data_IF_922297444899
#
_entry.id   IF_922297444899
#
_cell.length_a   1.000
_cell.length_b   1.000
_cell.length_c   1.000
_cell.angle_alpha   90.00
_cell.angle_beta   90.00
_cell.angle_gamma   90.00
#
_symmetry.space_group_name_H-M   'P 1'
#
loop_
_entity.id
_entity.type
_entity.pdbx_description
1 polymer ?
#
# COMPACT_ATOMS: atom_id res chain seq x y z
N UNK A 1 -3.90 -1.43 4.21
CA UNK A 1 -4.92 -0.79 3.49
C UNK A 1 -4.02 -1.04 2.06
N UNK A 2 -4.62 -1.70 1.10
CA UNK A 2 -4.10 -1.86 -0.58
C UNK A 2 -4.39 -0.69 -1.19
N UNK A 3 -3.67 -0.43 -2.43
CA UNK A 3 -3.93 0.52 -3.59
C UNK A 3 -2.82 0.24 -4.38
N UNK A 4 -3.34 0.27 -5.79
CA UNK A 4 -2.11 0.51 -6.87
C UNK A 4 -1.34 1.46 -6.64
N UNK A 5 -1.95 2.49 -6.46
CA UNK A 5 -1.24 3.81 -6.73
C UNK A 5 -1.07 5.16 -5.09
N UNK A 6 -0.33 5.21 -4.74
CA UNK A 6 -0.10 6.28 -3.38
C UNK A 6 0.83 7.86 -3.51
N UNK A 7 0.60 8.67 -3.27
CA UNK A 7 1.67 9.58 -3.02
C UNK A 7 3.23 8.92 -3.06
N UNK A 8 4.31 9.77 -3.85
CA UNK A 8 4.32 10.53 -4.73
C UNK A 8 3.16 11.00 -5.91
N UNK A 9 2.58 9.84 -6.20
CA UNK A 9 2.05 10.12 -7.60
C UNK A 9 0.48 10.59 -7.51
N UNK A 10 0.70 11.87 -8.09
CA UNK A 10 -0.90 12.85 -8.07
C UNK A 10 -1.96 11.93 -9.12
N UNK A 11 -3.22 11.81 -8.24
CA UNK A 11 -4.38 12.05 -8.66
C UNK A 11 -5.46 11.62 -7.44
N UNK A 12 -6.67 11.86 -7.91
CA UNK A 12 -7.77 11.77 -6.84
C UNK A 12 -8.08 10.74 -5.77
N UNK A 13 -7.37 9.60 -6.30
CA UNK A 13 -7.57 7.93 -5.57
C UNK A 13 -6.39 7.92 -4.14
N UNK A 14 -5.32 8.65 -5.00
CA UNK A 14 -4.52 8.80 -3.71
C UNK A 14 -4.02 9.66 -2.80
N UNK A 15 -4.92 11.02 -3.29
CA UNK A 15 -5.01 11.96 -2.09
C UNK A 15 -6.13 11.40 -1.94
N UNK A 16 -7.35 10.66 -1.86
CA UNK A 16 -8.81 10.34 -1.06
C UNK A 16 -7.34 9.01 0.02
N UNK A 17 -6.71 8.16 -0.32
CA UNK A 17 -6.25 6.84 0.46
C UNK A 17 -5.49 7.59 1.39
N UNK A 18 -4.94 8.78 1.06
CA UNK A 18 -3.61 9.40 1.65
C UNK A 18 -3.97 10.15 2.63
N UNK A 19 -5.30 10.69 2.84
CA UNK A 19 -6.36 11.25 3.75
C UNK A 19 -6.69 9.91 4.37
N UNK A 20 -7.24 10.01 3.89
CA UNK A 20 -8.05 8.26 4.81
C UNK A 20 -7.06 7.60 5.57
N UNK A 21 -6.25 7.11 5.46
CA UNK A 21 -4.99 6.94 6.12
C UNK A 21 -4.53 7.63 7.37
N UNK A 22 -4.04 8.77 7.02
CA UNK A 22 -3.25 9.73 7.66
C UNK A 22 -4.88 9.76 8.33
N UNK A 23 -5.99 10.15 8.80
CA UNK A 23 -7.02 10.26 9.25
C UNK A 23 -7.93 8.80 10.43
N UNK A 24 -6.79 7.98 10.03
CA UNK A 24 -7.07 6.50 10.78
C UNK A 24 -5.73 6.52 11.75
N UNK A 25 -4.54 7.10 11.51
CA UNK A 25 -3.42 7.31 12.25
C UNK A 25 -3.10 8.23 13.42
N UNK A 26 -4.46 9.41 12.96
CA UNK A 26 -4.14 10.24 14.35
C UNK A 26 -5.65 9.87 15.04
N UNK A 27 -6.43 8.88 14.62
CA UNK A 27 -7.25 8.33 15.27
C UNK A 27 -6.58 7.05 16.54
N UNK A 28 -5.45 6.86 16.86
CA UNK A 28 -4.45 5.77 17.13
C UNK A 28 -4.86 4.66 16.08
N UNK A 29 -4.82 4.22 15.25
CA UNK A 29 -4.64 3.22 14.61
C UNK A 29 -3.62 2.93 13.66
N UNK A 30 -3.02 1.81 14.09
CA UNK A 30 -1.64 1.48 12.81
C UNK A 30 -2.14 1.26 11.06
N UNK A 31 -1.51 2.22 10.48
CA UNK A 31 -2.00 1.69 8.71
C UNK A 31 -0.74 1.46 8.64
N UNK A 32 -0.46 0.71 7.98
CA UNK A 32 0.04 0.12 6.70
C UNK A 32 -0.87 0.22 5.26
N UNK A 33 -0.06 0.80 4.04
CA UNK A 33 -0.23 0.85 3.13
C UNK A 33 0.79 -0.25 1.98
N UNK A 34 -0.60 -0.68 0.90
CA UNK A 34 0.82 -1.61 0.75
C UNK A 34 0.38 -1.23 -1.15
N UNK A 35 1.39 -0.67 -1.80
CA UNK A 35 1.28 -0.10 -3.39
C UNK A 35 2.21 -0.31 -4.00
N UNK A 36 1.82 0.06 -5.65
CA UNK A 36 3.38 -0.34 -6.55
C UNK A 36 3.75 0.91 -6.18
N UNK A 37 5.07 0.35 -6.29
CA UNK A 37 5.77 2.06 -6.72
C UNK A 37 5.79 3.00 -8.05
N UNK A 38 6.01 3.84 -7.97
CA UNK A 38 6.28 5.11 -8.62
C UNK A 38 6.84 5.00 -9.75
N UNK A 39 7.78 4.22 -10.03
CA UNK A 39 9.30 4.58 -10.80
C UNK A 39 9.40 2.85 -11.57
N UNK A 40 9.43 2.38 -12.83
CA UNK A 40 10.59 0.99 -13.14
C UNK A 40 12.07 1.55 -12.55
N UNK A 41 12.26 0.25 -11.99
CA UNK A 41 13.80 -0.31 -11.29
C UNK A 41 13.32 0.21 -9.82
N UNK A 42 12.45 0.98 -9.21
CA UNK A 42 12.60 0.81 -7.96
C UNK A 42 12.11 -0.77 -7.26
N UNK A 43 13.49 -1.46 -6.39
CA UNK A 43 12.89 -2.06 -5.16
C UNK A 43 12.23 -2.32 -4.57
N UNK A 44 11.80 -3.41 -4.08
CA UNK A 44 10.90 -3.44 -2.70
C UNK A 44 11.05 -2.27 -1.90
N UNK A 45 10.43 -1.39 -1.15
CA UNK A 45 10.90 -0.39 0.03
C UNK A 45 9.66 -0.43 0.68
N UNK A 46 10.49 -0.14 2.36
CA UNK A 46 9.46 0.60 2.86
C UNK A 46 9.87 2.10 3.85
N UNK A 47 8.75 2.95 3.76
CA UNK A 47 8.70 4.01 3.82
C UNK A 47 7.56 4.41 5.10
N UNK A 48 7.93 5.50 6.12
CA UNK A 48 6.84 5.92 6.77
C UNK A 48 6.28 7.35 6.69
N UNK A 49 5.46 7.66 6.10
CA UNK A 49 4.77 8.83 5.89
C UNK A 49 3.30 9.11 7.33
N UNK A 50 4.09 10.25 8.22
CA UNK A 50 3.27 11.08 9.12
C UNK A 50 3.01 9.68 9.87
N UNK A 51 3.34 8.84 10.10
CA UNK A 51 2.94 7.81 11.05
C UNK A 51 2.32 6.17 10.21
N UNK A 52 1.78 6.35 8.79
CA UNK A 52 1.65 5.66 7.60
C UNK A 52 3.07 4.60 7.31
N UNK A 53 2.64 3.09 7.64
CA UNK A 53 3.68 2.58 6.97
C UNK A 53 3.35 2.38 5.81
N UNK A 54 4.53 2.70 4.50
CA UNK A 54 4.04 2.29 3.60
C UNK A 54 4.87 1.60 2.84
N UNK A 55 4.70 0.57 2.44
CA UNK A 55 5.45 -0.92 1.60
C UNK A 55 4.96 -0.95 0.05
N UNK A 56 6.23 -0.63 -0.37
CA UNK A 56 6.04 -0.36 -1.80
C UNK A 56 6.65 -1.75 -2.76
N UNK A 57 5.72 -2.27 -3.56
CA UNK A 57 6.21 -3.23 -4.60
C UNK A 57 6.17 -2.68 -5.39
N UNK A 58 7.67 -3.89 -6.45
CA UNK A 58 8.15 -3.72 -7.32
C UNK A 58 6.71 -2.86 -8.63
N UNK A 59 7.40 -1.66 -9.33
CA UNK A 59 6.58 -1.41 -10.23
C UNK A 59 5.89 -2.51 -11.29
N UNK A 60 4.56 -2.56 -11.36
CA UNK A 60 3.16 -3.56 -12.11
C UNK A 60 3.59 -4.60 -11.33
N UNK A 61 3.19 -5.08 -10.40
CA UNK A 61 3.58 -5.87 -9.69
C UNK A 61 1.86 -6.40 -9.62
N UNK A 62 1.17 -5.75 -10.04
CA UNK A 62 -0.61 -5.83 -9.74
C UNK A 62 -1.27 -6.06 -11.31
N UNK A 63 -0.02 -5.96 -12.37
CA UNK A 63 -0.24 -6.11 -13.35
C UNK A 63 -1.22 -7.02 -14.00
N UNK A 64 -0.62 -8.09 -13.14
CA UNK A 64 -1.09 -9.77 -13.64
C UNK A 64 -1.75 -9.87 -12.55
N UNK A 65 -3.51 -10.06 -12.56
CA UNK A 65 -4.30 -10.09 -11.96
C UNK A 65 -4.20 -11.62 -10.83
N UNK A 66 -3.91 -12.70 -11.64
CA UNK A 66 -3.33 -14.37 -11.00
C UNK A 66 -2.50 -14.05 -10.22
N UNK A 67 -1.00 -13.39 -10.86
CA UNK A 67 0.18 -13.54 -10.38
C UNK A 67 -0.17 -12.63 -8.79
N UNK A 68 -0.61 -11.00 -8.92
CA UNK A 68 -0.85 -10.27 -8.13
C UNK A 68 -1.72 -10.97 -6.70
N UNK A 69 -2.55 -11.92 -6.86
CA UNK A 69 -3.44 -12.66 -6.01
C UNK A 69 -2.03 -13.99 -5.33
N UNK A 70 -1.09 -14.42 -6.08
CA UNK A 70 -0.10 -15.17 -5.71
C UNK A 70 0.93 -15.05 -4.90
N UNK A 71 1.35 -13.57 -5.22
CA UNK A 71 2.22 -12.95 -4.89
C UNK A 71 1.26 -12.11 -3.29
N UNK A 72 0.51 -12.02 -3.64
CA UNK A 72 -0.27 -11.60 -2.37
C UNK A 72 -0.38 -12.48 -1.29
N UNK A 73 -0.59 -13.86 -1.25
CA UNK A 73 -0.57 -14.81 -0.31
C UNK A 73 0.64 -15.34 -0.27
N UNK A 74 1.36 -15.34 -1.07
CA UNK A 74 2.96 -15.36 -0.56
C UNK A 74 4.07 -14.67 0.37
N UNK A 75 2.68 -12.68 0.88
CA UNK A 75 3.39 -12.22 1.59
C UNK A 75 2.79 -11.91 2.74
N UNK A 76 2.29 -13.32 3.40
CA UNK A 76 1.17 -13.43 4.36
C UNK A 76 1.97 -13.17 5.80
N UNK A 77 2.94 -12.72 5.53
CA UNK A 77 3.73 -11.58 6.87
C UNK A 77 2.72 -10.41 6.90
N UNK A 78 2.18 -9.77 5.86
CA UNK A 78 1.97 -8.25 5.68
C UNK A 78 0.50 -7.96 6.21
N UNK A 79 -0.18 -9.14 6.15
CA UNK A 79 -1.58 -9.24 6.49
C UNK A 79 -2.14 -9.90 7.61
N UNK A 80 -1.11 -10.91 7.90
CA UNK A 80 -1.13 -11.77 9.09
C UNK A 80 -2.27 -11.13 10.90
N UNK A 81 -1.76 -9.66 10.84
CA UNK A 81 -1.82 -8.97 12.01
C UNK A 81 -2.20 -7.97 11.98
N UNK A 82 -3.17 -8.07 11.00
CA UNK A 82 -4.08 -7.16 10.08
C UNK A 82 -6.03 -7.23 10.53
N UNK A 83 -6.37 -6.52 11.40
CA UNK A 83 -8.25 -6.11 12.16
C UNK A 83 -8.84 -6.14 10.91
N UNK A 84 -8.61 -5.48 9.62
CA UNK A 84 -8.99 -4.98 8.96
C UNK A 84 -8.21 -4.66 7.24
N UNK A 85 -8.70 -5.14 6.24
CA UNK A 85 -7.69 -4.95 4.95
C UNK A 85 -9.03 -4.37 3.72
N UNK A 86 -8.33 -2.84 3.74
CA UNK A 86 -9.56 -2.10 2.86
C UNK A 86 -8.72 -1.98 1.40
N UNK A 87 -9.44 -2.16 0.57
CA UNK A 87 -8.76 -2.31 -0.99
C UNK A 87 -8.99 -1.17 -2.20
N UNK A 88 -8.47 -0.44 -2.84
CA UNK A 88 -8.92 0.38 -3.45
C UNK A 88 -8.42 0.74 -5.02
#
# INVERSE_FOLDING_TARGET
MVSSRYPPTVGGVEKHVSRLAHELVKRGHHVRIITSSHEPNLSRTEESDAGVEVFRMPYGWDRAPFLGLLRMLHHGDLWRDRDVIHAH
#
